data_IF_699890535405
#
_entry.id   IF_699890535405
#
_cell.length_a   1.000
_cell.length_b   1.000
_cell.length_c   1.000
_cell.angle_alpha   90.00
_cell.angle_beta   90.00
_cell.angle_gamma   90.00
#
_symmetry.space_group_name_H-M   'P 1'
#
loop_
_entity.id
_entity.type
_entity.pdbx_description
1 polymer ?
#
# COMPACT_ATOMS: atom_id res chain seq x y z
N UNK A 1 -15.02 2.19 15.76
CA UNK A 1 -14.50 2.29 14.12
C UNK A 1 -13.82 3.75 14.22
N UNK A 2 -12.83 3.09 14.07
CA UNK A 2 -11.63 4.64 13.52
C UNK A 2 -11.84 4.35 12.07
N UNK A 3 -12.17 6.03 11.89
CA UNK A 3 -12.42 6.19 10.07
C UNK A 3 -10.97 6.12 9.52
N UNK A 4 -11.09 5.67 7.95
CA UNK A 4 -9.93 5.49 7.14
C UNK A 4 -9.70 6.98 7.10
N UNK A 5 -9.29 7.86 7.23
CA UNK A 5 -8.63 9.15 7.52
C UNK A 5 -7.26 9.31 7.12
N UNK A 6 -6.12 8.65 8.20
CA UNK A 6 -5.32 8.82 8.32
C UNK A 6 -4.22 8.09 7.94
N UNK A 7 -3.90 7.53 6.63
CA UNK A 7 -3.21 7.23 5.58
C UNK A 7 -3.34 8.46 4.53
N UNK A 8 -4.10 9.00 3.88
CA UNK A 8 -4.18 9.83 2.81
C UNK A 8 -3.29 11.09 3.65
N UNK A 9 -3.92 11.69 4.57
CA UNK A 9 -3.50 13.06 5.03
C UNK A 9 -1.88 12.80 5.47
N UNK A 10 -1.10 11.77 6.16
CA UNK A 10 -0.17 11.60 6.36
C UNK A 10 0.91 11.41 4.78
N UNK A 11 -0.05 10.65 3.80
CA UNK A 11 0.73 10.78 2.57
C UNK A 11 1.29 12.03 2.18
N UNK A 12 -0.24 13.21 1.89
CA UNK A 12 -0.13 14.35 1.24
C UNK A 12 0.81 15.06 2.34
N UNK A 13 1.00 15.09 3.53
CA UNK A 13 1.44 16.26 4.17
C UNK A 13 2.85 15.72 4.37
N UNK A 14 3.98 14.80 4.07
CA UNK A 14 5.15 13.81 3.98
C UNK A 14 5.13 13.73 2.60
N UNK A 15 4.81 14.55 1.70
CA UNK A 15 5.10 14.72 -0.16
C UNK A 15 5.46 12.79 -0.32
N UNK A 16 4.37 12.15 -0.13
CA UNK A 16 5.32 11.14 -0.09
C UNK A 16 4.68 10.73 -1.55
N UNK A 17 5.44 9.63 -2.23
CA UNK A 17 4.86 9.64 -4.18
C UNK A 17 4.20 8.38 -4.51
N UNK A 18 3.17 7.66 -3.57
CA UNK A 18 2.63 6.65 -3.23
C UNK A 18 2.05 6.46 -2.13
N UNK A 19 0.41 6.21 -2.34
CA UNK A 19 -0.08 5.07 -1.46
C UNK A 19 0.09 3.61 -1.63
N UNK A 20 0.35 3.15 -0.75
CA UNK A 20 0.46 1.66 -1.61
C UNK A 20 -0.86 0.56 -0.40
N UNK A 21 -1.33 0.35 -0.88
CA UNK A 21 -2.57 -0.91 0.05
C UNK A 21 -2.64 -2.38 -0.42
N UNK A 22 -1.99 -2.89 0.97
CA UNK A 22 -1.99 -4.67 1.02
C UNK A 22 -3.56 -4.95 1.15
N UNK A 23 -4.66 -5.60 0.07
CA UNK A 23 -5.91 -5.69 0.46
C UNK A 23 -6.42 -7.24 -0.04
N UNK A 24 -7.02 -8.13 0.66
CA UNK A 24 -7.43 -9.20 0.39
C UNK A 24 -8.78 -9.48 -0.38
N UNK A 25 -9.72 -8.05 -0.21
CA UNK A 25 -11.14 -8.65 -0.52
C UNK A 25 -11.29 -6.61 -1.29
N UNK A 26 -10.21 -5.88 -1.10
CA UNK A 26 -10.53 -4.77 -2.23
C UNK A 26 -11.30 -3.58 -0.92
N UNK A 27 -11.85 -3.52 -0.19
CA UNK A 27 -12.40 -2.28 1.29
C UNK A 27 -11.24 -1.74 1.13
N UNK A 28 -10.34 -1.74 1.62
CA UNK A 28 -9.26 -0.50 2.33
C UNK A 28 -8.63 -0.07 1.33
N UNK A 29 -8.57 -0.07 -0.33
CA UNK A 29 -8.13 0.02 -1.44
C UNK A 29 -9.58 1.41 -2.11
N UNK A 30 -10.53 0.60 -1.85
CA UNK A 30 -12.18 1.37 -2.52
C UNK A 30 -11.44 2.49 -1.35
N UNK A 31 -11.97 2.04 0.02
CA UNK A 31 -12.05 3.87 0.83
C UNK A 31 -10.81 4.88 0.65
N UNK A 32 -9.64 3.91 0.31
CA UNK A 32 -8.71 5.11 0.41
C UNK A 32 -9.09 6.09 -1.58
N UNK A 33 -9.63 4.94 -2.25
CA UNK A 33 -9.77 5.61 -3.60
C UNK A 33 -11.19 6.74 -3.33
N UNK A 34 -11.83 6.48 -2.15
CA UNK A 34 -13.37 7.23 -2.40
C UNK A 34 -12.39 8.86 -1.92
N UNK A 35 -11.45 8.95 -0.93
CA UNK A 35 -11.20 9.91 -0.86
C UNK A 35 -10.32 11.18 -1.91
N UNK A 36 -9.82 10.56 -3.08
CA UNK A 36 -9.70 11.07 -4.17
C UNK A 36 -8.38 11.98 -4.54
N UNK A 37 -7.23 11.33 -3.48
CA UNK A 37 -6.36 11.88 -3.37
C UNK A 37 -5.62 12.05 -4.59
N UNK A 38 -4.63 13.05 -4.87
CA UNK A 38 -3.77 12.95 -6.07
C UNK A 38 -2.81 12.21 -6.42
N UNK A 39 -2.01 11.58 -5.36
CA UNK A 39 -1.43 10.71 -5.04
C UNK A 39 -1.88 9.15 -5.52
N UNK A 40 -0.58 8.48 -6.41
CA UNK A 40 -0.88 7.39 -7.44
C UNK A 40 -1.25 6.25 -5.82
N UNK A 41 -2.44 5.44 -6.37
CA UNK A 41 -2.83 4.56 -5.73
C UNK A 41 -2.75 3.14 -6.07
N UNK A 42 -1.51 2.29 -5.11
CA UNK A 42 -1.07 1.20 -5.70
C UNK A 42 -1.86 0.10 -4.63
N UNK A 43 -2.60 -0.55 -5.13
CA UNK A 43 -3.25 -1.70 -4.66
C UNK A 43 -2.38 -3.43 -4.62
N UNK A 44 -2.12 -3.76 -3.68
CA UNK A 44 -1.70 -5.16 -3.63
C UNK A 44 -2.60 -6.06 -3.28
N UNK A 45 -2.49 -7.22 -4.34
CA UNK A 45 -3.52 -8.24 -4.32
C UNK A 45 -3.23 -9.37 -4.51
N UNK A 46 -3.39 -10.45 -3.69
CA UNK A 46 -3.03 -11.98 -3.79
C UNK A 46 -4.54 -12.61 -4.67
N UNK A 47 -5.28 -12.16 -5.16
CA UNK A 47 -6.27 -12.86 -5.64
C UNK A 47 -6.33 -12.44 -6.79
N UNK A 48 -6.31 -13.15 -8.05
CA UNK A 48 -6.68 -12.61 -9.34
C UNK A 48 -7.93 -11.91 -9.48
N UNK A 49 -9.23 -11.98 -9.26
CA UNK A 49 -10.54 -12.30 -9.24
C UNK A 49 -10.24 -10.53 -8.54
N UNK A 50 -9.94 -10.28 -7.27
CA UNK A 50 -9.79 -8.80 -6.85
C UNK A 50 -8.92 -7.78 -7.52
N UNK A 51 -7.99 -8.15 -7.85
CA UNK A 51 -7.21 -7.39 -9.07
C UNK A 51 -7.81 -6.92 -10.07
N UNK A 52 -8.57 -7.88 -10.83
CA UNK A 52 -9.59 -7.00 -11.97
C UNK A 52 -10.91 -6.69 -11.38
N UNK A 53 -11.54 -7.19 -10.20
CA UNK A 53 -12.39 -5.97 -10.06
C UNK A 53 -11.67 -4.34 -9.35
N UNK A 54 -10.32 -4.52 -8.84
CA UNK A 54 -9.85 -3.00 -8.52
C UNK A 54 -9.53 -2.33 -9.71
N UNK A 55 -9.32 -2.98 -10.80
CA UNK A 55 -8.69 -2.52 -12.05
C UNK A 55 -9.81 -1.07 -12.27
N UNK A 56 -10.78 -1.70 -12.01
CA UNK A 56 -12.44 -0.57 -12.34
C UNK A 56 -12.49 0.42 -10.93
N UNK A 57 -11.77 0.36 -10.31
CA UNK A 57 -11.66 1.50 -9.04
C UNK A 57 -10.71 2.61 -9.25
N UNK A 58 -11.36 3.92 -9.09
CA UNK A 58 -10.68 4.99 -9.62
C UNK A 58 -9.52 5.38 -8.82
N UNK A 59 -8.46 5.71 -10.01
CA UNK A 59 -7.10 5.95 -9.37
C UNK A 59 -6.42 4.66 -8.29
N UNK A 60 -6.71 3.68 -9.24
CA UNK A 60 -6.00 2.61 -8.99
C UNK A 60 -5.19 2.10 -9.78
N UNK A 61 -3.80 1.47 -9.49
CA UNK A 61 -3.17 0.71 -10.20
C UNK A 61 -3.10 -0.92 -9.67
N UNK A 62 -3.13 -1.88 -9.97
CA UNK A 62 -3.03 -2.87 -9.44
C UNK A 62 -2.19 -3.90 -9.69
N UNK A 63 -1.44 -4.89 -8.51
CA UNK A 63 -0.56 -5.55 -8.65
C UNK A 63 -1.16 -7.06 -7.91
N UNK A 64 -0.75 -7.66 -8.68
CA UNK A 64 -1.33 -9.28 -8.40
C UNK A 64 0.43 -9.88 -7.06
N UNK A 65 0.19 -10.14 -6.33
CA UNK A 65 1.35 -10.52 -5.59
C UNK A 65 1.38 -11.64 -4.76
N UNK A 66 2.65 -12.27 -4.31
CA UNK A 66 2.25 -13.55 -3.47
C UNK A 66 2.17 -13.38 -2.32
N UNK A 67 0.93 -13.90 -1.43
CA UNK A 67 0.52 -13.64 0.15
C UNK A 67 1.90 -13.94 0.79
N UNK A 68 2.16 -12.75 1.61
CA UNK A 68 3.42 -12.77 2.79
C UNK A 68 2.42 -12.67 4.10
N UNK A 69 3.33 -12.87 4.85
CA UNK A 69 3.24 -13.87 6.02
C UNK A 69 4.22 -12.17 7.58
N UNK A 70 4.70 -11.49 6.75
CA UNK A 70 5.11 -10.43 7.85
C UNK A 70 5.07 -9.24 6.68
N UNK A 71 5.22 -8.09 7.94
CA UNK A 71 5.51 -6.86 7.57
C UNK A 71 6.64 -6.72 6.65
N UNK A 72 7.61 -7.21 7.23
CA UNK A 72 9.21 -7.36 6.50
C UNK A 72 8.86 -7.84 5.31
N UNK A 73 8.18 -8.83 4.66
CA UNK A 73 8.19 -9.35 3.96
C UNK A 73 7.03 -8.48 2.50
N UNK A 74 5.98 -8.07 3.07
CA UNK A 74 5.42 -6.58 2.43
C UNK A 74 6.31 -5.52 2.05
N UNK A 75 7.43 -4.86 2.69
CA UNK A 75 8.13 -4.06 2.35
C UNK A 75 9.04 -4.50 1.52
N UNK A 76 9.56 -5.51 1.82
CA UNK A 76 10.45 -5.92 0.78
C UNK A 76 9.81 -6.00 -1.05
N UNK A 77 8.46 -6.26 -0.91
CA UNK A 77 7.88 -6.46 -1.69
C UNK A 77 7.20 -5.45 -2.25
N UNK A 78 6.97 -4.25 -1.78
CA UNK A 78 6.78 -3.34 -2.62
C UNK A 78 8.47 -2.79 -3.06
N UNK A 79 9.54 -2.55 -2.02
CA UNK A 79 10.58 -2.37 -2.85
C UNK A 79 10.34 -3.08 -4.63
N UNK A 80 10.34 -4.40 -4.17
CA UNK A 80 10.98 -5.03 -5.60
C UNK A 80 10.06 -4.68 -6.55
N UNK A 81 8.71 -4.44 -6.25
CA UNK A 81 7.24 -3.61 -7.36
C UNK A 81 7.75 -2.73 -7.69
N UNK A 82 7.87 -1.60 -6.90
CA UNK A 82 8.08 -0.34 -7.24
C UNK A 82 9.09 -0.40 -8.04
N UNK A 83 10.31 -0.45 -7.61
CA UNK A 83 11.83 -0.37 -8.23
C UNK A 83 11.57 -0.78 -9.74
N UNK A 84 10.71 -1.87 -10.15
CA UNK A 84 10.93 -2.31 -11.12
C UNK A 84 9.85 -1.20 -12.34
N UNK A 85 9.47 -0.18 -11.73
CA UNK A 85 8.43 0.81 -12.25
C UNK A 85 9.36 2.02 -12.27
N UNK A 86 9.98 2.41 -13.64
CA UNK A 86 10.42 3.44 -14.02
C UNK A 86 10.45 4.55 -13.89
N UNK A 87 9.24 4.72 -13.02
CA UNK A 87 8.85 6.29 -12.50
C UNK A 87 9.28 6.15 -10.64
N UNK A 88 9.16 5.18 -10.15
CA UNK A 88 9.96 4.90 -8.50
C UNK A 88 11.76 4.28 -8.60
N UNK A 89 12.57 5.33 -7.62
CA UNK A 89 13.73 5.34 -7.25
C UNK A 89 14.08 4.98 -5.58
N UNK A 90 15.27 4.19 -5.25
CA UNK A 90 15.68 3.95 -4.22
C UNK A 90 15.38 5.35 -3.39
N UNK A 91 15.25 5.69 -2.35
CA UNK A 91 14.81 6.54 -1.52
C UNK A 91 13.68 7.45 -1.47
N UNK A 92 12.55 7.09 -2.80
CA UNK A 92 11.64 7.47 -2.92
C UNK A 92 10.86 7.64 -0.92
N UNK A 93 10.13 8.28 -0.88
CA UNK A 93 8.85 8.19 -0.03
C UNK A 93 7.28 7.39 -0.19
N UNK A 94 6.87 6.23 0.62
CA UNK A 94 5.83 5.98 -0.40
C UNK A 94 5.31 5.94 1.03
N UNK A 95 3.67 5.61 1.39
CA UNK A 95 2.48 5.19 2.62
C UNK A 95 2.44 3.90 2.30
N UNK A 96 2.77 2.85 2.78
CA UNK A 96 1.83 1.53 2.90
C UNK A 96 0.77 1.40 3.87
N UNK A 97 -0.42 1.23 4.02
CA UNK A 97 -1.32 0.83 4.26
C UNK A 97 -2.17 -1.09 4.43
N UNK A 98 -2.04 -1.21 5.73
CA UNK A 98 -2.40 -2.55 5.52
C UNK A 98 -2.76 -3.55 6.59
N UNK A 99 -3.28 -4.51 6.78
CA UNK A 99 -4.20 -5.52 8.25
C UNK A 99 -2.60 -6.02 9.05
N UNK A 100 -2.55 -5.69 9.89
CA UNK A 100 -1.68 -6.53 10.76
C UNK A 100 -2.25 -7.64 11.84
N UNK A 101 -1.66 -8.74 12.06
CA UNK A 101 -0.84 -9.54 11.09
C UNK A 101 -1.64 -9.49 9.38
N UNK A 102 -0.88 -9.83 8.49
CA UNK A 102 -0.99 -9.97 6.76
C UNK A 102 -1.86 -10.87 6.98
N UNK A 103 -2.72 -10.92 5.73
CA UNK A 103 -4.12 -11.62 5.39
C UNK A 103 -4.90 -11.85 5.94
N UNK A 104 -5.31 -10.97 6.98
CA UNK A 104 -6.45 -11.10 7.83
C UNK A 104 -7.35 -10.27 7.17
N UNK A 105 -8.58 -10.75 6.87
CA UNK A 105 -9.61 -9.92 6.20
C UNK A 105 -10.66 -8.97 7.49
N UNK A 106 -10.67 -7.68 7.08
CA UNK A 106 -11.39 -6.76 8.26
C UNK A 106 -10.46 -6.31 9.16
N UNK A 107 -8.90 -6.51 9.05
CA UNK A 107 -8.03 -5.31 10.00
C UNK A 107 -7.55 -4.82 8.32
N UNK A 108 -7.00 -3.35 8.74
CA UNK A 108 -6.47 -2.07 8.28
C UNK A 108 -5.96 -1.31 9.47
N UNK A 109 -5.05 -1.73 10.15
CA UNK A 109 -5.02 -1.10 11.42
C UNK A 109 -3.29 -0.78 10.89
N UNK A 110 -2.64 -0.93 10.25
CA UNK A 110 -1.08 -0.73 10.18
C UNK A 110 -0.90 0.75 8.58
N UNK A 111 -0.14 1.77 9.32
CA UNK A 111 0.11 2.89 8.46
C UNK A 111 1.72 2.96 8.42
N UNK A 112 2.54 2.38 7.43
CA UNK A 112 3.88 2.72 7.60
C UNK A 112 4.52 3.72 6.82
N UNK A 113 5.41 4.57 7.15
CA UNK A 113 6.01 5.44 5.93
C UNK A 113 7.51 4.71 5.67
N UNK A 114 7.38 4.73 4.40
CA UNK A 114 8.85 3.60 3.38
C UNK A 114 9.57 4.74 3.37
N UNK A 115 10.94 4.16 3.00
CA UNK A 115 12.18 4.64 2.26
C UNK A 115 12.50 3.18 1.33
N UNK A 116 11.99 4.21 0.13
CA UNK A 116 12.23 2.68 -1.27
C UNK A 116 13.73 2.19 -1.29
N UNK A 117 14.01 1.15 -0.88
CA UNK A 117 15.25 0.16 -0.60
C UNK A 117 15.97 0.73 0.52
N UNK A 118 15.63 1.24 1.28
CA UNK A 118 15.83 1.60 2.33
C UNK A 118 15.81 0.48 4.01
N UNK A 119 16.87 -0.41 4.70
CA UNK A 119 16.86 -0.91 5.46
C UNK A 119 16.49 0.08 6.61
N UNK A 120 14.84 0.47 6.91
CA UNK A 120 14.85 1.21 8.22
C UNK A 120 14.68 0.46 9.11
N UNK A 121 15.76 -0.75 9.38
CA UNK A 121 15.97 -1.15 10.87
C UNK A 121 16.55 -0.45 12.08
N UNK A 122 15.78 0.62 12.09
CA UNK A 122 16.07 1.48 13.66
C UNK A 122 15.64 1.28 14.63
N UNK A 123 16.87 -0.13 15.02
CA UNK A 123 16.87 -0.60 16.25
C UNK A 123 17.04 0.87 17.45
N UNK A 124 15.75 1.00 18.14
CA UNK A 124 16.38 1.83 19.18
C UNK A 124 15.50 0.96 20.49
#
# INVERSE_FOLDING_TARGET
MRPPGDGRDIGERLHAKALVAFTRSGDTVRRLARLHTPLPLLAFAPLPDVRNQLALTWGTETFLVDPVRTTDDMIRQVDTALLRLDRYRHGDLVVIVAGSPPNTIGSTDLIHVHRIGTNDHTSH
#
